data_IF_500106076015
#
_entry.id   IF_500106076015
#
_cell.length_a   1.000
_cell.length_b   1.000
_cell.length_c   1.000
_cell.angle_alpha   90.00
_cell.angle_beta   90.00
_cell.angle_gamma   90.00
#
_symmetry.space_group_name_H-M   'P 1'
#
loop_
_entity.id
_entity.type
_entity.pdbx_description
1 polymer ?
#
# COMPACT_ATOMS: atom_id res chain seq x y z
N UNK A 1 -5.38 25.07 -15.80
CA UNK A 1 -6.32 24.03 -14.95
C UNK A 1 -6.24 22.55 -15.11
N UNK A 2 -5.31 21.93 -14.45
CA UNK A 2 -5.91 21.37 -13.00
C UNK A 2 -5.63 19.43 -13.44
N UNK A 3 -5.54 18.79 -14.08
CA UNK A 3 -5.85 17.99 -14.43
C UNK A 3 -4.33 17.14 -13.07
N UNK A 4 -5.41 17.46 -11.54
CA UNK A 4 -4.61 16.68 -10.71
C UNK A 4 -4.97 15.10 -11.00
N UNK A 5 -3.73 14.68 -11.26
CA UNK A 5 -3.33 13.11 -11.48
C UNK A 5 -3.83 12.30 -10.37
N UNK A 6 -5.30 12.53 -9.89
CA UNK A 6 -5.17 11.42 -8.31
C UNK A 6 -4.31 10.93 -8.68
N UNK A 7 -4.04 9.91 -6.86
CA UNK A 7 -3.28 8.92 -6.50
C UNK A 7 -4.10 7.54 -6.59
N UNK A 8 -4.84 7.17 -8.03
CA UNK A 8 -5.37 6.33 -8.58
C UNK A 8 -4.94 4.96 -8.34
N UNK A 9 -3.64 5.62 -8.88
CA UNK A 9 -2.80 3.59 -8.94
C UNK A 9 -1.88 3.15 -7.58
N UNK A 10 -2.41 4.02 -6.38
CA UNK A 10 -1.79 3.69 -5.39
C UNK A 10 -3.00 2.73 -4.47
N UNK A 11 -4.42 3.07 -4.98
CA UNK A 11 -6.04 1.85 -4.19
C UNK A 11 -5.21 0.82 -5.51
N UNK A 12 -5.43 0.67 -6.59
CA UNK A 12 -5.12 -0.39 -7.34
C UNK A 12 -4.44 -1.23 -7.23
N UNK A 13 -3.39 -0.82 -6.88
CA UNK A 13 -2.05 -1.59 -6.44
C UNK A 13 -2.06 -2.52 -5.57
N UNK A 14 -3.05 -1.92 -4.28
CA UNK A 14 -3.24 -2.23 -2.96
C UNK A 14 -4.40 -2.99 -3.00
N UNK A 15 -5.42 -2.92 -4.03
CA UNK A 15 -6.24 -3.84 -3.98
C UNK A 15 -6.07 -5.48 -4.80
N UNK A 16 -5.14 -5.36 -6.10
CA UNK A 16 -4.67 -6.27 -6.46
C UNK A 16 -3.82 -7.04 -5.87
N UNK A 17 -3.06 -6.22 -4.82
CA UNK A 17 -2.35 -7.09 -3.91
C UNK A 17 -3.08 -8.13 -2.88
N UNK A 18 -4.23 -7.32 -2.15
CA UNK A 18 -5.51 -8.32 -1.15
C UNK A 18 -6.01 -9.13 -1.57
N UNK A 19 -6.49 -9.12 -3.17
CA UNK A 19 -6.98 -10.17 -3.84
C UNK A 19 -5.97 -11.61 -4.41
N UNK A 20 -4.77 -10.97 -4.13
CA UNK A 20 -3.17 -11.92 -4.43
C UNK A 20 -3.08 -13.06 -3.82
N UNK A 21 -3.55 -12.24 -1.90
CA UNK A 21 -2.61 -12.60 -0.99
C UNK A 21 -3.88 -13.15 0.20
N UNK A 22 -2.86 -14.05 0.98
CA UNK A 22 -3.93 -14.81 1.86
C UNK A 22 -3.40 -13.97 3.29
N UNK A 23 -3.04 -12.76 3.65
CA UNK A 23 -2.60 -12.47 4.92
C UNK A 23 -2.51 -10.75 4.28
N UNK A 24 -2.74 -9.67 5.32
CA UNK A 24 -2.56 -8.29 4.63
C UNK A 24 -0.82 -8.31 4.97
N UNK A 25 -0.13 -8.93 5.73
CA UNK A 25 1.58 -9.12 5.95
C UNK A 25 1.40 -9.03 4.46
N UNK A 26 1.44 -10.41 3.43
CA UNK A 26 1.80 -10.86 2.57
C UNK A 26 1.59 -9.92 1.45
N UNK A 27 0.03 -9.37 1.21
CA UNK A 27 0.12 -8.40 0.34
C UNK A 27 1.07 -6.71 0.81
N UNK A 28 1.49 -6.67 1.44
CA UNK A 28 2.65 -5.72 1.74
C UNK A 28 3.81 -6.64 1.69
N UNK A 29 4.11 -7.44 1.14
CA UNK A 29 5.51 -7.88 0.96
C UNK A 29 5.27 -8.22 -0.80
N UNK A 30 4.26 -8.36 -1.12
CA UNK A 30 4.01 -7.83 -2.79
C UNK A 30 4.54 -6.65 -3.23
N UNK A 31 3.52 -5.78 -2.28
CA UNK A 31 3.63 -4.22 -2.48
C UNK A 31 5.64 -3.59 -2.10
N UNK A 32 6.25 -4.17 -1.70
CA UNK A 32 7.75 -4.37 -1.37
C UNK A 32 8.37 -4.73 -2.78
N UNK A 33 8.03 -5.79 -2.96
CA UNK A 33 8.42 -6.77 -4.31
C UNK A 33 8.32 -5.66 -5.51
N UNK A 34 7.33 -4.97 -5.79
CA UNK A 34 7.05 -4.59 -6.40
C UNK A 34 7.78 -2.82 -6.00
N UNK A 35 8.63 -2.25 -5.37
CA UNK A 35 9.18 -1.38 -5.22
C UNK A 35 8.01 -0.16 -4.94
N UNK A 36 6.87 -0.56 -4.30
CA UNK A 36 5.96 0.49 -3.85
C UNK A 36 6.01 1.19 -2.58
N UNK A 37 6.41 0.05 -2.28
CA UNK A 37 6.50 0.41 -0.78
C UNK A 37 8.48 -0.23 -0.11
N UNK A 38 8.11 0.32 0.54
CA UNK A 38 9.92 0.40 1.53
C UNK A 38 10.24 -0.74 2.06
N UNK A 39 11.38 -1.24 2.09
CA UNK A 39 11.33 -2.49 3.09
C UNK A 39 11.96 -2.68 4.38
N UNK A 40 12.49 -1.31 4.66
CA UNK A 40 12.29 -0.09 5.95
C UNK A 40 11.42 1.26 5.91
N UNK A 41 10.83 0.86 7.41
CA UNK A 41 10.32 2.31 7.78
C UNK A 41 11.60 3.54 7.84
N UNK A 42 11.80 4.54 7.39
CA UNK A 42 12.00 5.49 7.44
C UNK A 42 12.40 6.46 8.75
N UNK A 43 11.78 5.78 9.69
CA UNK A 43 11.07 6.71 10.98
C UNK A 43 11.76 8.38 10.96
N UNK A 44 11.80 9.01 10.05
CA UNK A 44 12.72 9.88 9.94
C UNK A 44 11.87 10.90 8.87
N UNK A 45 11.28 12.45 9.20
CA UNK A 45 10.60 13.36 8.79
C UNK A 45 9.54 12.27 7.74
N UNK A 46 8.31 12.74 8.23
CA UNK A 46 7.23 12.69 7.48
C UNK A 46 6.43 10.71 6.78
N UNK A 47 5.50 10.67 6.43
CA UNK A 47 5.02 9.24 6.55
C UNK A 47 5.65 9.49 5.14
N UNK A 48 6.82 8.77 4.45
CA UNK A 48 6.67 8.98 3.17
C UNK A 48 5.83 7.87 2.55
N UNK A 49 5.38 8.70 0.75
CA UNK A 49 4.51 8.42 0.31
C UNK A 49 4.64 6.44 0.23
N UNK A 50 5.97 5.82 0.18
CA UNK A 50 5.92 4.32 0.39
C UNK A 50 6.34 3.56 1.69
N UNK A 51 5.93 4.52 2.82
CA UNK A 51 5.90 4.16 4.03
C UNK A 51 5.40 2.63 4.20
N UNK A 52 5.72 1.42 4.37
CA UNK A 52 5.25 -0.09 5.26
C UNK A 52 4.42 0.23 5.91
N UNK A 53 3.78 1.06 6.97
CA UNK A 53 3.03 1.47 7.90
C UNK A 53 1.78 1.86 7.24
N UNK A 54 2.21 2.73 6.60
CA UNK A 54 0.81 3.41 5.84
C UNK A 54 0.23 2.44 4.61
N UNK A 55 1.09 1.61 4.18
CA UNK A 55 0.72 0.49 3.11
C UNK A 55 -0.03 -0.84 3.96
N UNK A 56 0.72 -1.09 5.40
CA UNK A 56 0.16 -2.12 6.16
C UNK A 56 -1.75 -1.58 6.85
N UNK A 57 -1.61 -0.16 6.65
CA UNK A 57 -2.75 0.36 7.20
C UNK A 57 -4.04 -0.07 5.98
N UNK A 58 -3.62 0.84 4.76
CA UNK A 58 -4.50 0.40 3.64
C UNK A 58 -4.89 -0.65 3.53
N UNK A 59 -3.63 -1.75 3.31
CA UNK A 59 -4.01 -3.10 3.19
C UNK A 59 -5.08 -3.69 4.05
N UNK A 60 -4.79 -3.38 5.41
CA UNK A 60 -5.90 -4.23 6.61
C UNK A 60 -7.58 -3.58 6.10
N UNK A 61 -7.60 -2.09 5.93
CA UNK A 61 -8.41 -1.37 5.13
C UNK A 61 -9.64 -2.08 4.03
N UNK A 62 -8.69 -2.70 3.27
CA UNK A 62 -9.56 -3.29 2.24
C UNK A 62 -9.31 -5.06 2.38
N UNK A 63 -8.59 -5.34 3.20
CA UNK A 63 -8.99 -7.16 3.64
C UNK A 63 -10.19 -6.77 4.52
N UNK A 64 -10.54 -5.93 5.55
CA UNK A 64 -11.37 -5.67 6.30
C UNK A 64 -13.40 -5.43 5.52
N UNK A 65 -12.70 -4.85 4.05
CA UNK A 65 -13.60 -4.32 3.37
C UNK A 65 -14.02 -5.70 2.28
N UNK A 66 -13.37 -6.81 2.15
CA UNK A 66 -13.30 -7.50 1.41
C UNK A 66 -14.03 -8.61 2.09
N UNK A 67 -13.95 -9.41 3.33
CA UNK A 67 -14.77 -9.98 4.16
C UNK A 67 -15.77 -9.41 4.54
#
# INVERSE_FOLDING_TARGET
MGKKSGNKSGGKAVAKAVTSASSPAEAVRLLIGKGKVKKKCCRSKSRCKKCPLTALKQVKAEFAKAA
#
